data_IF_992849266402
#
_entry.id   IF_992849266402
#
_cell.length_a   1.000
_cell.length_b   1.000
_cell.length_c   1.000
_cell.angle_alpha   90.00
_cell.angle_beta   90.00
_cell.angle_gamma   90.00
#
_symmetry.space_group_name_H-M   'P 1'
#
loop_
_entity.id
_entity.type
_entity.pdbx_description
1 polymer ?
#
# COMPACT_ATOMS: atom_id res chain seq x y z
N UNK A 1 15.65 17.88 10.55
CA UNK A 1 15.76 16.11 9.82
C UNK A 1 15.62 16.28 8.52
N UNK A 2 16.67 16.32 7.49
CA UNK A 2 16.47 15.98 5.99
C UNK A 2 16.40 14.43 6.12
N UNK A 3 15.13 14.61 5.70
CA UNK A 3 14.80 12.95 4.82
C UNK A 3 16.21 12.79 3.60
N UNK A 4 17.02 12.02 3.60
CA UNK A 4 17.85 11.30 2.31
C UNK A 4 17.51 10.10 2.31
N UNK A 5 17.38 10.68 0.51
CA UNK A 5 16.78 8.79 -0.15
C UNK A 5 17.85 8.87 -0.97
N UNK A 6 18.66 7.64 -0.71
CA UNK A 6 19.42 6.84 -1.20
C UNK A 6 19.28 6.18 -2.69
N UNK A 7 19.38 6.78 -3.81
CA UNK A 7 18.96 5.72 -5.33
C UNK A 7 20.11 5.17 -5.59
N UNK A 8 20.56 3.75 -5.05
CA UNK A 8 21.58 3.30 -6.18
C UNK A 8 21.13 3.04 -7.66
N UNK A 9 21.40 3.54 -8.25
CA UNK A 9 21.18 3.21 -9.71
C UNK A 9 21.99 2.03 -10.18
N UNK A 10 21.75 1.20 -10.34
CA UNK A 10 22.65 0.57 -11.33
C UNK A 10 22.66 0.71 -12.87
N UNK A 11 23.83 0.38 -13.23
CA UNK A 11 23.52 0.39 -14.66
C UNK A 11 22.09 0.58 -15.59
N UNK A 12 20.97 1.06 -15.69
CA UNK A 12 19.71 1.30 -15.91
C UNK A 12 19.30 0.75 -17.68
N UNK A 13 20.48 0.35 -18.13
CA UNK A 13 20.41 0.13 -19.74
C UNK A 13 19.79 0.95 -20.66
N UNK A 14 19.61 2.36 -20.26
CA UNK A 14 18.41 3.47 -20.83
C UNK A 14 17.35 3.16 -20.47
N UNK A 15 16.35 2.67 -19.15
CA UNK A 15 15.87 3.15 -18.62
C UNK A 15 15.73 4.49 -18.25
N UNK A 16 14.58 4.81 -18.29
CA UNK A 16 14.09 6.68 -17.82
C UNK A 16 13.67 6.22 -16.24
N UNK A 17 14.66 7.09 -15.08
CA UNK A 17 14.45 7.25 -13.97
C UNK A 17 13.75 8.54 -13.41
N UNK A 18 12.76 8.86 -12.48
CA UNK A 18 12.16 9.84 -11.85
C UNK A 18 12.10 9.92 -10.92
N UNK A 19 12.36 10.55 -10.24
CA UNK A 19 12.14 11.29 -8.71
C UNK A 19 11.19 12.30 -8.19
N UNK A 20 10.07 11.56 -7.85
CA UNK A 20 9.07 13.20 -7.06
C UNK A 20 8.32 13.37 -6.00
N UNK A 21 8.70 14.47 -5.86
CA UNK A 21 7.94 14.67 -4.25
C UNK A 21 6.27 14.72 -4.97
N UNK A 22 5.79 14.90 -3.12
CA UNK A 22 4.12 14.71 -3.36
C UNK A 22 3.87 15.97 -3.96
N UNK A 23 4.48 16.87 -3.03
CA UNK A 23 4.24 18.73 -3.33
C UNK A 23 4.33 19.16 -4.97
N UNK A 24 4.76 18.42 -5.95
CA UNK A 24 4.98 18.76 -7.37
C UNK A 24 3.96 18.55 -8.20
N UNK A 25 3.23 17.77 -7.67
CA UNK A 25 1.55 17.46 -7.86
C UNK A 25 0.66 18.27 -7.57
N UNK A 26 0.28 18.96 -8.81
CA UNK A 26 -0.71 20.55 -8.54
C UNK A 26 -1.97 19.91 -7.89
N UNK A 27 -2.92 18.78 -8.66
CA UNK A 27 -3.54 18.56 -8.48
C UNK A 27 -4.05 17.78 -7.10
N UNK A 28 -3.10 17.82 -6.45
CA UNK A 28 -3.09 17.49 -4.86
C UNK A 28 -3.16 18.16 -4.00
N UNK A 29 -4.35 19.08 -3.84
CA UNK A 29 -4.86 20.05 -3.25
C UNK A 29 -6.20 19.52 -2.19
N UNK A 30 -6.72 20.34 -1.40
CA UNK A 30 -7.73 19.95 -1.18
C UNK A 30 -9.31 20.40 -1.80
N UNK A 31 -9.23 21.08 -2.83
CA UNK A 31 -10.26 21.20 -3.94
C UNK A 31 -10.95 19.54 -4.08
N UNK A 32 -9.65 19.19 -4.60
CA UNK A 32 -9.76 17.83 -5.57
C UNK A 32 -9.67 16.44 -4.74
N UNK A 33 -8.79 16.86 -3.45
CA UNK A 33 -8.38 15.31 -2.77
C UNK A 33 -9.27 15.37 -1.42
N UNK A 34 -10.32 14.44 -1.02
CA UNK A 34 -11.49 14.14 -0.04
C UNK A 34 -10.15 14.17 1.10
N UNK A 35 -9.46 13.60 0.98
CA UNK A 35 -8.35 13.39 2.56
C UNK A 35 -7.66 14.48 2.51
N UNK A 36 -7.25 15.10 1.74
CA UNK A 36 -6.31 16.60 2.12
C UNK A 36 -7.47 17.48 2.72
N UNK A 37 -8.97 17.38 1.91
CA UNK A 37 -9.92 18.14 2.28
C UNK A 37 -10.30 17.65 3.66
N UNK A 38 -10.19 16.79 4.30
CA UNK A 38 -10.39 16.18 5.62
C UNK A 38 -9.43 16.23 6.39
N UNK A 39 -8.06 16.44 6.05
CA UNK A 39 -6.92 16.85 7.12
C UNK A 39 -7.04 18.47 7.41
N UNK A 40 -7.31 19.29 6.48
CA UNK A 40 -7.37 20.70 6.78
C UNK A 40 -8.44 21.13 7.49
N UNK A 41 -9.54 20.31 7.47
CA UNK A 41 -10.87 20.40 8.56
C UNK A 41 -10.35 20.64 9.65
N UNK A 42 -10.86 21.49 10.90
CA UNK A 42 -10.50 21.99 11.79
C UNK A 42 -11.13 20.55 12.91
N UNK A 43 -12.02 20.38 12.82
CA UNK A 43 -12.33 19.17 13.59
C UNK A 43 -11.58 17.55 13.80
N UNK A 44 -11.17 17.17 12.25
CA UNK A 44 -9.49 16.27 12.41
C UNK A 44 -8.39 16.77 13.35
N UNK A 45 -8.01 18.56 13.17
CA UNK A 45 -7.08 19.18 13.84
C UNK A 45 -7.15 18.72 15.51
N UNK A 46 -8.43 18.89 16.00
CA UNK A 46 -8.81 18.85 17.06
C UNK A 46 -8.57 17.13 17.35
N UNK A 47 -9.04 16.15 16.83
CA UNK A 47 -9.24 14.92 16.97
C UNK A 47 -7.46 14.14 16.99
N UNK A 48 -6.74 14.44 16.22
CA UNK A 48 -5.24 14.28 16.11
C UNK A 48 -4.59 15.09 17.32
N UNK A 49 -4.54 16.22 17.24
CA UNK A 49 -3.77 17.27 17.87
C UNK A 49 -3.86 17.75 19.35
N UNK A 50 -5.15 17.91 19.89
CA UNK A 50 -5.55 18.45 20.58
C UNK A 50 -5.49 17.83 22.24
N UNK A 51 -5.97 16.44 22.06
CA UNK A 51 -5.66 15.51 23.26
C UNK A 51 -4.09 14.99 23.88
N UNK A 52 -3.29 16.09 24.16
CA UNK A 52 -1.71 16.04 23.77
C UNK A 52 -1.29 15.60 25.79
N UNK A 53 -2.99 16.08 26.36
CA UNK A 53 -2.17 15.61 28.23
C UNK A 53 -3.17 14.88 28.95
N UNK A 54 -4.33 14.47 28.71
CA UNK A 54 -5.61 13.95 29.69
C UNK A 54 -5.58 12.70 29.33
N UNK A 55 -5.79 11.55 28.23
CA UNK A 55 -6.20 10.62 27.96
C UNK A 55 -4.99 9.39 27.97
N UNK A 56 -3.73 9.35 28.33
CA UNK A 56 -2.89 8.66 27.96
C UNK A 56 -2.50 7.52 28.51
N UNK A 57 -3.79 7.32 29.77
CA UNK A 57 -4.07 5.74 30.21
C UNK A 57 -5.24 4.79 29.86
N UNK A 58 -6.00 5.62 29.34
CA UNK A 58 -7.38 4.90 29.01
C UNK A 58 -7.71 3.82 27.86
N UNK A 59 -7.16 3.86 26.80
CA UNK A 59 -7.17 3.31 24.91
C UNK A 59 -5.68 2.74 24.78
N UNK A 60 -5.76 2.09 24.44
CA UNK A 60 -4.49 1.25 23.82
C UNK A 60 -4.82 1.20 22.04
N UNK A 61 -5.90 1.26 22.19
CA UNK A 61 -6.70 1.22 21.12
C UNK A 61 -6.75 2.61 20.12
N UNK A 62 -6.61 3.79 20.69
CA UNK A 62 -6.62 4.90 20.61
C UNK A 62 -5.20 5.27 20.04
N UNK A 63 -3.62 4.46 20.68
CA UNK A 63 -2.77 5.01 20.32
C UNK A 63 -2.19 4.80 18.87
N UNK A 64 -3.17 3.85 18.27
CA UNK A 64 -2.82 3.25 17.06
C UNK A 64 -3.30 4.22 15.96
N UNK A 65 -4.24 4.94 16.38
CA UNK A 65 -4.99 6.02 15.41
C UNK A 65 -4.17 7.68 15.68
N UNK A 66 -3.16 7.49 16.27
CA UNK A 66 -2.25 9.11 16.38
C UNK A 66 -1.02 8.52 15.31
N UNK A 67 -0.85 7.42 14.50
CA UNK A 67 -0.03 7.18 13.56
C UNK A 67 0.09 8.07 12.28
N UNK A 68 1.42 9.05 12.04
CA UNK A 68 0.90 9.38 10.92
C UNK A 68 1.38 9.45 9.75
N UNK A 69 1.72 7.99 9.75
CA UNK A 69 1.69 6.87 8.52
C UNK A 69 0.42 6.73 8.00
N UNK A 70 -0.54 6.83 8.46
CA UNK A 70 -1.96 6.39 7.99
C UNK A 70 -2.38 7.71 7.47
N UNK A 71 -1.81 8.94 7.58
CA UNK A 71 -2.29 10.40 7.02
C UNK A 71 -1.39 10.43 5.98
N UNK A 72 -0.51 9.29 5.72
CA UNK A 72 0.66 10.09 4.92
C UNK A 72 -0.06 10.03 3.36
N UNK A 73 0.23 11.22 2.75
CA UNK A 73 -0.15 11.60 1.51
C UNK A 73 -0.12 10.84 0.03
N UNK A 74 1.32 10.30 0.72
CA UNK A 74 2.09 9.03 -0.43
C UNK A 74 1.65 8.27 -0.59
N UNK A 75 0.66 7.06 0.75
CA UNK A 75 -0.46 6.41 0.70
C UNK A 75 -1.38 6.58 -0.20
N UNK A 76 -1.54 7.47 -0.53
CA UNK A 76 -3.14 8.02 -1.00
C UNK A 76 -2.88 8.24 -2.50
N UNK A 77 -1.68 8.76 -2.93
CA UNK A 77 -1.08 8.70 -4.70
C UNK A 77 -1.40 8.09 -5.27
N UNK A 78 -1.62 6.29 -4.83
CA UNK A 78 -1.62 5.65 -5.22
C UNK A 78 -2.70 5.02 -5.82
N UNK A 79 -3.73 6.15 -5.60
CA UNK A 79 -5.46 6.32 -5.98
C UNK A 79 -5.22 7.30 -7.42
N UNK A 80 -4.44 8.05 -7.98
CA UNK A 80 -4.32 9.31 -8.38
C UNK A 80 -3.38 8.48 -9.63
N UNK A 81 -3.15 7.58 -9.46
CA UNK A 81 -1.83 7.06 -11.04
C UNK A 81 -1.87 7.78 -12.35
N UNK A 82 -3.53 7.47 -12.81
CA UNK A 82 -3.81 8.28 -14.00
C UNK A 82 -4.02 9.78 -13.70
N UNK A 83 -3.87 10.28 -13.42
CA UNK A 83 -3.59 11.68 -13.14
C UNK A 83 -1.72 12.14 -13.19
N UNK A 84 -1.58 11.33 -12.55
CA UNK A 84 0.29 11.13 -12.41
C UNK A 84 0.92 10.89 -13.87
N UNK A 85 0.08 10.32 -14.90
CA UNK A 85 0.35 9.29 -15.70
C UNK A 85 -0.68 9.57 -16.53
N UNK A 86 -1.00 10.51 -17.15
CA UNK A 86 -2.02 10.50 -18.35
C UNK A 86 -1.89 10.11 -19.56
N UNK A 87 -0.83 9.12 -20.29
CA UNK A 87 -0.22 8.84 -21.30
C UNK A 87 -0.28 7.40 -21.15
N UNK A 88 -0.20 6.88 -20.08
CA UNK A 88 0.38 5.92 -19.59
C UNK A 88 -1.18 4.47 -19.76
N UNK A 89 -0.85 3.25 -20.11
CA UNK A 89 -2.36 2.19 -20.64
C UNK A 89 -2.02 1.37 -19.20
N UNK A 90 -0.70 0.97 -18.82
CA UNK A 90 -0.68 -0.30 -17.64
C UNK A 90 0.57 0.28 -16.84
N UNK A 91 0.32 -0.07 -15.50
CA UNK A 91 1.40 0.42 -14.76
C UNK A 91 1.52 -0.77 -13.82
N UNK A 92 2.50 -1.08 -13.09
CA UNK A 92 3.17 -2.13 -12.23
C UNK A 92 4.01 -1.31 -10.88
N UNK A 93 2.87 -0.87 -9.95
CA UNK A 93 3.16 -0.81 -8.61
C UNK A 93 4.02 -1.40 -7.72
N UNK A 94 4.70 -0.71 -7.31
CA UNK A 94 5.84 -1.28 -5.88
C UNK A 94 5.69 -0.82 -5.09
N UNK A 95 5.52 -1.75 -3.88
CA UNK A 95 5.60 -0.26 -2.64
C UNK A 95 7.08 -0.91 -2.35
N UNK A 96 7.88 0.54 -1.30
CA UNK A 96 8.97 0.68 -1.37
C UNK A 96 10.01 -0.62 0.10
N UNK A 97 9.18 -1.60 0.14
CA UNK A 97 9.28 -2.40 0.89
C UNK A 97 9.54 -4.20 0.59
N UNK A 98 9.71 -4.25 -1.18
CA UNK A 98 9.39 -5.58 -1.66
C UNK A 98 11.15 -5.68 -1.82
N UNK A 99 10.98 -7.00 -2.35
CA UNK A 99 12.70 -7.60 -3.34
C UNK A 99 11.80 -8.21 -4.50
N UNK A 100 12.25 -7.20 -5.78
CA UNK A 100 12.15 -8.83 -6.78
C UNK A 100 13.13 -9.26 -7.20
N UNK A 101 12.43 -10.89 -7.08
CA UNK A 101 13.08 -11.80 -7.66
C UNK A 101 13.15 -12.63 -8.88
N UNK A 102 12.46 -12.21 -10.00
CA UNK A 102 12.06 -12.79 -11.25
C UNK A 102 11.88 -11.58 -12.00
N UNK A 103 12.37 -12.01 -13.55
CA UNK A 103 11.75 -10.79 -14.68
C UNK A 103 10.03 -10.82 -14.37
N UNK A 104 9.25 -9.68 -14.16
CA UNK A 104 8.28 -9.16 -14.36
C UNK A 104 7.13 -9.00 -15.66
N UNK A 105 7.91 -8.98 -16.88
CA UNK A 105 7.26 -8.73 -17.70
C UNK A 105 6.09 -9.57 -18.49
N UNK A 106 6.59 -10.53 -17.51
CA UNK A 106 5.20 -11.97 -17.77
C UNK A 106 3.76 -11.01 -17.52
N UNK A 107 3.43 -10.02 -16.08
CA UNK A 107 2.61 -9.40 -15.97
C UNK A 107 2.07 -8.43 -17.18
N UNK A 108 2.71 -8.04 -18.52
CA UNK A 108 2.08 -7.20 -19.62
C UNK A 108 1.40 -8.22 -20.15
N UNK A 109 1.53 -9.58 -20.24
CA UNK A 109 0.93 -10.47 -20.89
C UNK A 109 -0.47 -10.91 -20.71
N UNK A 110 -0.98 -11.02 -19.28
CA UNK A 110 -2.21 -11.01 -18.43
C UNK A 110 -3.16 -10.51 -19.36
N UNK A 111 -3.97 -10.90 -19.46
CA UNK A 111 -5.49 -10.57 -19.84
C UNK A 111 -6.06 -10.13 -18.92
N UNK A 112 -6.31 -8.44 -18.36
CA UNK A 112 -6.99 -8.06 -17.57
C UNK A 112 -8.51 -7.86 -17.24
N UNK A 113 -9.13 -8.91 -18.53
CA UNK A 113 -10.16 -8.85 -18.73
C UNK A 113 -11.47 -7.64 -18.39
N UNK A 114 -10.93 -6.12 -18.66
CA UNK A 114 -10.93 -5.30 -18.34
C UNK A 114 -11.51 -4.95 -17.24
N UNK A 115 -10.46 -5.34 -16.33
CA UNK A 115 -10.33 -4.93 -15.15
C UNK A 115 -9.41 -4.00 -14.47
N UNK A 116 -9.06 -3.60 -13.48
CA UNK A 116 -8.58 -2.11 -13.26
C UNK A 116 -7.25 -2.70 -12.10
N UNK A 117 -8.04 -3.33 -11.35
CA UNK A 117 -6.52 -3.94 -10.72
C UNK A 117 -5.93 -5.52 -10.84
N UNK A 118 -5.27 -6.06 -10.90
CA UNK A 118 -4.61 -7.13 -10.66
C UNK A 118 -3.54 -7.45 -9.56
N UNK A 119 -4.16 -8.03 -8.81
CA UNK A 119 -3.33 -8.23 -7.09
C UNK A 119 -3.34 -10.01 -6.94
N UNK A 120 -3.15 -9.65 -6.07
CA UNK A 120 -2.59 -11.27 -5.64
C UNK A 120 -3.93 -11.48 -4.51
N UNK A 121 -4.33 -12.44 -4.50
CA UNK A 121 -5.44 -13.06 -3.37
C UNK A 121 -4.72 -13.23 -1.67
N UNK A 122 -5.32 -12.58 -0.77
CA UNK A 122 -4.64 -12.79 0.20
C UNK A 122 -5.64 -13.93 1.88
N UNK A 123 -6.73 -13.80 1.32
CA UNK A 123 -8.06 -14.55 2.03
C UNK A 123 -7.20 -16.28 1.82
N UNK A 124 -7.82 -16.62 3.24
CA UNK A 124 -7.33 -17.63 3.30
C UNK A 124 -8.53 -18.34 4.65
N UNK A 125 -9.59 -19.46 4.31
CA UNK A 125 -10.68 -19.59 5.16
C UNK A 125 -11.57 -18.19 5.57
N UNK A 126 -11.60 -17.83 6.55
CA UNK A 126 -12.16 -16.56 7.61
C UNK A 126 -11.29 -15.33 7.21
N UNK A 127 -9.82 -15.65 7.11
CA UNK A 127 -9.09 -14.34 7.01
C UNK A 127 -9.07 -13.56 5.67
N UNK A 128 -8.59 -12.02 6.00
CA UNK A 128 -8.48 -11.34 5.10
C UNK A 128 -9.49 -11.27 4.09
N UNK A 129 -10.93 -10.95 4.63
CA UNK A 129 -12.52 -11.22 3.92
C UNK A 129 -12.73 -9.99 4.17
N UNK A 130 -13.29 -9.12 3.32
CA UNK A 130 -13.84 -8.39 3.58
C UNK A 130 -14.18 -7.15 4.92
N UNK A 131 -15.12 -8.40 5.53
CA UNK A 131 -15.72 -8.30 7.12
C UNK A 131 -15.16 -7.86 8.14
N UNK A 132 -13.43 -7.99 7.91
CA UNK A 132 -12.75 -7.60 8.70
C UNK A 132 -12.12 -6.35 8.59
N UNK A 133 -12.47 -5.50 7.22
CA UNK A 133 -12.03 -4.60 7.25
C UNK A 133 -12.77 -3.23 6.94
N UNK A 134 -14.51 -3.98 7.16
CA UNK A 134 -15.36 -3.04 6.57
C UNK A 134 -16.46 -3.23 7.14
N UNK A 135 -17.40 -2.04 7.77
CA UNK A 135 -18.34 -2.40 8.92
C UNK A 135 -19.47 -2.56 8.36
N UNK A 136 -19.87 -3.84 7.71
CA UNK A 136 -20.84 -4.64 7.40
C UNK A 136 -22.60 -4.27 8.10
N UNK A 137 -22.16 -3.93 9.26
CA UNK A 137 -23.55 -3.39 10.21
C UNK A 137 -24.19 -2.01 9.42
N UNK A 138 -23.23 -1.24 8.90
CA UNK A 138 -23.64 0.02 8.08
C UNK A 138 -24.57 -0.59 6.44
N UNK A 139 -25.16 0.20 6.45
CA UNK A 139 -26.45 -0.11 5.27
C UNK A 139 -25.58 -0.16 4.05
N UNK A 140 -25.02 0.99 3.93
CA UNK A 140 -24.11 1.47 2.68
C UNK A 140 -23.22 0.46 2.34
N UNK A 141 -22.63 -0.35 3.28
CA UNK A 141 -21.43 -1.13 2.73
C UNK A 141 -22.07 -2.96 2.96
N UNK A 142 -23.34 -2.79 3.28
CA UNK A 142 -24.21 -4.22 3.40
C UNK A 142 -24.93 -4.19 2.16
N UNK A 143 -25.64 -3.07 1.51
CA UNK A 143 -25.96 -2.86 0.25
C UNK A 143 -24.86 -3.49 -0.94
N UNK A 144 -23.64 -2.92 -0.91
CA UNK A 144 -22.84 -2.73 -2.28
C UNK A 144 -22.13 -4.19 -1.94
N UNK A 145 -21.68 -4.73 -0.48
CA UNK A 145 -20.42 -5.43 -0.99
C UNK A 145 -20.82 -6.70 -0.43
N UNK A 146 -19.95 -7.67 -0.46
CA UNK A 146 -20.23 -9.37 -0.55
C UNK A 146 -19.14 -9.21 1.17
N UNK A 147 -19.75 -9.88 2.50
CA UNK A 147 -18.69 -9.97 3.70
C UNK A 147 -17.81 -10.71 3.24
N UNK A 148 -17.72 -12.19 2.43
CA UNK A 148 -17.35 -13.13 2.17
C UNK A 148 -15.86 -13.20 0.52
N UNK A 149 -16.34 -11.64 0.36
CA UNK A 149 -14.91 -11.65 -0.91
C UNK A 149 -13.80 -11.30 -0.75
N UNK A 150 -12.83 -12.03 -0.92
CA UNK A 150 -11.19 -12.26 -0.64
C UNK A 150 -11.12 -10.92 -1.12
N UNK A 151 -10.22 -10.86 0.46
CA UNK A 151 -9.09 -9.28 0.16
C UNK A 151 -7.57 -9.59 -0.69
N UNK A 152 -7.24 -8.77 -0.85
CA UNK A 152 -5.87 -8.51 -1.41
C UNK A 152 -5.08 -7.99 -0.78
N UNK A 153 -3.96 -7.49 -1.27
CA UNK A 153 -3.04 -6.28 -0.47
C UNK A 153 -2.02 -5.24 -1.32
N UNK A 154 -1.70 -4.50 -0.75
CA UNK A 154 -0.78 -3.69 -1.74
C UNK A 154 0.53 -3.70 -1.60
N UNK A 155 1.28 -3.83 -2.58
CA UNK A 155 2.84 -4.18 -2.45
C UNK A 155 3.25 -5.01 -4.22
N UNK A 156 2.33 -5.40 -4.61
CA UNK A 156 2.64 -5.48 -6.14
C UNK A 156 1.67 -5.11 -6.43
N UNK A 157 0.85 -4.57 -7.25
CA UNK A 157 -0.17 -4.41 -8.19
C UNK A 157 0.03 -3.72 -9.56
N UNK A 158 -0.92 -4.52 -10.46
CA UNK A 158 -0.83 -4.19 -11.78
C UNK A 158 -2.08 -3.38 -12.63
N UNK A 159 -1.56 -2.35 -12.72
CA UNK A 159 -3.53 -1.35 -13.36
C UNK A 159 -3.01 -1.39 -14.16
N UNK A 160 -4.62 -1.24 -14.81
CA UNK A 160 -4.81 -1.18 -16.59
C UNK A 160 -5.40 0.41 -16.16
N UNK A 161 -4.91 1.36 -16.64
CA UNK A 161 -5.12 2.81 -16.63
C UNK A 161 -6.37 3.06 -17.54
N UNK A 162 -6.40 2.60 -18.71
CA UNK A 162 -7.68 2.62 -19.26
C UNK A 162 -8.77 2.14 -19.01
N UNK A 163 -8.79 0.77 -18.15
CA UNK A 163 -9.70 0.66 -17.38
C UNK A 163 -9.87 1.62 -16.44
N UNK A 164 -9.09 2.08 -15.66
CA UNK A 164 -9.40 2.59 -14.35
C UNK A 164 -10.29 3.88 -14.40
N UNK A 165 -9.49 4.83 -16.06
CA UNK A 165 -10.45 6.17 -16.87
C UNK A 165 -11.88 5.39 -16.98
N UNK A 166 -11.98 4.67 -17.34
CA UNK A 166 -13.14 4.02 -17.64
C UNK A 166 -14.40 3.88 -16.48
N UNK A 167 -14.03 3.22 -15.60
CA UNK A 167 -14.36 2.73 -14.22
C UNK A 167 -14.45 4.01 -13.57
N UNK A 168 -14.14 5.25 -13.71
CA UNK A 168 -13.70 6.29 -12.95
C UNK A 168 -13.05 5.77 -11.62
N UNK A 169 -12.55 5.16 -11.09
CA UNK A 169 -12.08 4.43 -10.00
C UNK A 169 -11.60 5.51 -8.94
N UNK A 170 -10.79 6.58 -9.56
CA UNK A 170 -10.41 8.08 -8.83
C UNK A 170 -11.40 8.30 -8.36
N UNK A 171 -12.72 8.96 -8.71
CA UNK A 171 -13.87 9.37 -8.47
C UNK A 171 -14.78 8.50 -7.52
N UNK A 172 -14.45 7.26 -7.77
CA UNK A 172 -15.04 6.27 -6.90
C UNK A 172 -14.29 6.11 -5.27
N UNK A 173 -13.16 6.31 -5.82
CA UNK A 173 -12.28 6.32 -4.51
C UNK A 173 -12.62 7.86 -3.68
N UNK A 174 -12.97 8.99 -4.51
CA UNK A 174 -13.18 10.05 -3.90
C UNK A 174 -14.68 10.12 -2.97
N UNK A 175 -15.64 9.21 -3.84
CA UNK A 175 -17.06 9.02 -3.40
C UNK A 175 -16.66 8.26 -2.18
N UNK A 176 -16.15 7.70 -1.66
CA UNK A 176 -16.23 6.28 -0.72
C UNK A 176 -15.15 7.14 0.59
N UNK A 177 -14.02 8.24 0.26
CA UNK A 177 -13.43 8.72 1.04
C UNK A 177 -14.43 9.98 1.92
N UNK A 178 -15.44 10.53 1.27
CA UNK A 178 -16.58 11.23 1.55
C UNK A 178 -17.40 10.70 2.20
N UNK A 179 -18.00 9.72 1.94
CA UNK A 179 -19.27 8.73 2.83
C UNK A 179 -18.14 8.14 4.76
N UNK A 180 -17.22 8.20 4.25
CA UNK A 180 -16.22 7.52 5.46
C UNK A 180 -15.49 8.74 6.21
N UNK A 181 -15.95 10.01 5.72
CA UNK A 181 -15.92 11.25 6.84
C UNK A 181 -15.58 10.64 8.49
N UNK A 182 -16.70 10.23 8.85
CA UNK A 182 -16.98 10.42 10.10
C UNK A 182 -16.17 8.56 10.80
N UNK A 183 -15.65 7.74 9.89
CA UNK A 183 -15.14 7.02 10.12
C UNK A 183 -16.02 5.80 10.31
N UNK A 184 -17.09 5.56 10.26
CA UNK A 184 -18.62 4.60 9.97
C UNK A 184 -18.09 3.39 9.47
N UNK A 185 -17.94 3.57 7.91
CA UNK A 185 -17.41 2.90 6.86
C UNK A 185 -16.55 1.61 7.32
N UNK A 186 -15.03 2.49 7.54
CA UNK A 186 -13.72 1.88 8.23
C UNK A 186 -13.28 2.39 9.08
N UNK A 187 -12.11 1.98 9.49
CA UNK A 187 -11.55 2.35 10.86
C UNK A 187 -9.86 3.18 10.01
N UNK A 188 -9.27 2.48 9.58
CA UNK A 188 -7.81 3.50 9.15
C UNK A 188 -7.13 2.64 8.01
N UNK A 189 -6.06 3.26 7.59
CA UNK A 189 -5.61 2.77 6.27
C UNK A 189 -6.02 3.19 5.12
N UNK A 190 -4.81 2.40 4.03
CA UNK A 190 -5.07 2.75 2.33
C UNK A 190 -5.95 1.64 1.85
N UNK A 191 -5.58 0.08 2.46
CA UNK A 191 -6.34 -0.99 2.13
C UNK A 191 -8.13 -0.87 1.88
N UNK A 192 -8.41 -1.09 2.88
CA UNK A 192 -10.06 -0.79 3.03
C UNK A 192 -10.81 -0.13 1.87
N UNK A 193 -10.20 1.44 1.86
CA UNK A 193 -10.56 2.33 0.28
C UNK A 193 -10.28 1.63 -0.81
N UNK A 194 -9.04 0.55 -0.95
CA UNK A 194 -8.86 0.10 -1.76
C UNK A 194 -9.73 -0.98 -2.71
N UNK A 195 -9.84 -1.75 -1.34
CA UNK A 195 -10.78 -3.11 -1.57
C UNK A 195 -12.04 -2.42 -1.95
N UNK A 196 -12.74 -1.56 -1.44
CA UNK A 196 -13.91 -0.52 -1.64
C UNK A 196 -13.83 -0.83 -3.40
N UNK A 197 -12.88 0.54 -3.33
CA UNK A 197 -12.70 1.22 -5.19
C UNK A 197 -13.04 0.44 -6.01
N UNK A 198 -11.89 -0.81 -5.62
CA UNK A 198 -11.69 -1.85 -6.96
C UNK A 198 -12.38 -3.21 -6.42
N UNK A 199 -13.69 -3.18 -5.79
CA UNK A 199 -13.91 -4.45 -5.96
C UNK A 199 -14.97 -4.30 -7.18
N UNK A 200 -15.39 -5.99 -7.14
CA UNK A 200 -15.66 -6.71 -8.65
C UNK A 200 -14.86 -5.98 -9.81
N UNK A 201 -13.66 -5.26 -9.58
CA UNK A 201 -12.97 -4.57 -11.03
C UNK A 201 -11.21 -5.10 -10.46
N UNK A 202 -10.94 -5.76 -10.08
CA UNK A 202 -9.76 -6.90 -9.56
C UNK A 202 -9.73 -7.86 -9.79
N UNK A 203 -9.01 -8.36 -10.69
CA UNK A 203 -8.22 -9.50 -11.61
C UNK A 203 -7.80 -10.13 -10.42
N UNK A 204 -7.74 -11.56 -9.89
CA UNK A 204 -6.59 -12.36 -9.04
C UNK A 204 -5.71 -12.44 -10.09
N UNK A 205 -4.61 -12.44 -9.52
CA UNK A 205 -3.22 -13.30 -9.70
C UNK A 205 -2.92 -13.89 -9.32
N UNK A 206 -1.83 -14.90 -10.49
CA UNK A 206 -1.12 -16.29 -9.62
C UNK A 206 -0.54 -15.88 -8.21
N UNK A 207 -0.50 -16.77 -7.46
CA UNK A 207 0.00 -16.70 -5.94
C UNK A 207 2.14 -16.43 -6.04
N UNK A 208 2.26 -17.14 -6.99
CA UNK A 208 3.47 -17.21 -7.42
C UNK A 208 3.76 -15.43 -8.07
N UNK A 209 3.35 -14.24 -8.00
CA UNK A 209 3.65 -13.36 -8.49
C UNK A 209 4.18 -12.29 -7.26
N UNK A 210 3.33 -12.62 -6.14
CA UNK A 210 3.24 -11.90 -5.00
C UNK A 210 3.14 -12.40 -3.78
N UNK A 211 3.94 -12.54 -3.10
CA UNK A 211 3.90 -13.06 -1.50
C UNK A 211 4.40 -11.97 -0.68
N UNK A 212 3.60 -12.13 0.42
CA UNK A 212 3.49 -11.13 1.53
C UNK A 212 3.46 -11.68 2.94
N UNK A 213 4.21 -10.92 3.61
CA UNK A 213 4.19 -11.21 5.34
C UNK A 213 5.34 -11.36 5.88
N UNK A 214 6.74 -10.86 5.19
CA UNK A 214 7.65 -11.05 5.49
C UNK A 214 8.38 -10.52 6.58
N UNK A 215 7.13 -9.47 7.06
CA UNK A 215 7.51 -8.33 7.80
C UNK A 215 6.43 -8.56 9.26
N UNK A 216 5.90 -9.91 9.41
CA UNK A 216 5.06 -10.32 10.73
C UNK A 216 4.68 -11.92 10.85
N UNK A 217 4.90 -12.47 9.47
CA UNK A 217 4.53 -14.28 9.28
C UNK A 217 5.45 -14.86 9.71
N UNK A 218 6.03 -15.59 10.65
CA UNK A 218 7.08 -15.87 10.30
C UNK A 218 6.93 -17.89 9.80
N UNK A 219 5.45 -18.16 9.57
CA UNK A 219 5.29 -19.82 9.06
C UNK A 219 5.12 -19.33 7.58
N UNK A 220 5.33 -18.71 6.70
CA UNK A 220 5.80 -18.57 5.51
C UNK A 220 6.71 -19.38 4.80
N UNK A 221 6.54 -20.65 4.29
CA UNK A 221 7.69 -21.63 3.29
C UNK A 221 8.82 -20.73 2.83
N UNK A 222 9.36 -21.17 2.85
CA UNK A 222 11.43 -21.02 1.75
C UNK A 222 10.75 -21.52 0.74
N UNK A 223 10.08 -21.89 0.26
CA UNK A 223 9.13 -22.64 -1.23
C UNK A 223 8.15 -21.51 -1.79
N UNK A 224 7.14 -21.27 -0.85
CA UNK A 224 6.31 -20.12 -1.20
C UNK A 224 7.32 -18.96 -1.62
N UNK A 225 8.31 -18.50 -0.93
CA UNK A 225 9.16 -17.19 -1.06
C UNK A 225 10.04 -17.96 -2.42
N UNK A 226 10.34 -18.92 -2.19
CA UNK A 226 11.36 -18.84 -4.11
C UNK A 226 10.71 -19.01 -5.21
N UNK A 227 9.33 -19.18 -5.18
CA UNK A 227 8.52 -19.85 -6.13
C UNK A 227 7.90 -18.15 -6.65
N UNK A 228 8.01 -17.25 -5.32
CA UNK A 228 7.28 -15.72 -5.59
C UNK A 228 7.93 -15.10 -6.70
N UNK A 229 7.41 -14.43 -7.48
CA UNK A 229 8.42 -12.97 -8.50
C UNK A 229 8.52 -11.98 -7.56
N UNK A 230 7.92 -11.37 -6.64
CA UNK A 230 7.41 -10.28 -5.49
C UNK A 230 7.52 -10.83 -4.41
N UNK A 231 8.62 -10.70 -3.40
CA UNK A 231 8.29 -11.04 -2.10
C UNK A 231 8.55 -9.58 -1.17
N UNK A 232 7.18 -9.48 -0.11
CA UNK A 232 7.05 -8.57 0.28
C UNK A 232 7.22 -7.87 1.70
N UNK A 233 7.92 -7.37 2.70
CA UNK A 233 8.16 -7.31 4.24
C UNK A 233 7.05 -6.28 5.12
N UNK A 234 6.11 -6.36 4.31
CA UNK A 234 5.47 -5.89 4.61
C UNK A 234 5.15 -6.51 6.21
N UNK A 235 4.18 -5.26 7.17
CA UNK A 235 4.63 -5.53 8.24
C UNK A 235 5.64 -4.39 9.09
N UNK A 236 5.86 -4.82 10.81
CA UNK A 236 6.68 -3.69 11.46
C UNK A 236 8.55 -4.53 11.76
N UNK A 237 8.21 -6.01 11.82
CA UNK A 237 9.33 -6.81 11.46
C UNK A 237 10.56 -6.51 10.64
N UNK A 238 10.54 -4.90 9.90
CA UNK A 238 11.30 -5.02 8.70
C UNK A 238 12.80 -5.69 8.82
N UNK A 239 13.29 -6.15 7.79
CA UNK A 239 14.70 -6.56 7.50
C UNK A 239 15.95 -5.81 7.81
N UNK A 240 16.03 -4.54 8.10
CA UNK A 240 16.88 -3.73 8.56
C UNK A 240 16.50 -2.68 9.69
N UNK A 241 15.33 -3.38 10.87
CA UNK A 241 15.79 -3.48 11.74
C UNK A 241 16.21 -4.70 12.41
N UNK A 242 16.38 -4.50 13.68
CA UNK A 242 16.80 -5.38 15.02
C UNK A 242 15.93 -6.19 15.11
N UNK A 243 14.30 -5.79 15.23
CA UNK A 243 13.28 -6.85 15.29
C UNK A 243 13.20 -7.50 14.16
N UNK A 244 13.66 -6.97 13.23
CA UNK A 244 13.68 -8.29 11.89
C UNK A 244 13.74 -9.54 12.05
N UNK A 245 12.69 -10.54 11.01
CA UNK A 245 12.88 -12.11 11.08
C UNK A 245 13.92 -12.48 10.62
N UNK A 246 15.12 -13.18 11.36
CA UNK A 246 16.68 -13.45 11.32
C UNK A 246 16.53 -14.65 9.45
N UNK A 247 15.28 -15.46 9.66
CA UNK A 247 15.45 -16.16 8.26
C UNK A 247 14.94 -15.57 6.99
N UNK A 248 14.18 -14.18 7.33
CA UNK A 248 13.69 -13.63 5.89
C UNK A 248 15.21 -12.91 5.70
N UNK A 249 16.01 -12.45 6.42
CA UNK A 249 16.63 -11.17 6.57
C UNK A 249 18.02 -11.12 4.87
N UNK A 250 18.20 -12.08 5.25
CA UNK A 250 19.32 -12.58 3.99
C UNK A 250 18.41 -12.10 1.89
N UNK A 251 17.37 -12.16 2.21
CA UNK A 251 16.21 -11.83 1.22
C UNK A 251 16.57 -10.20 0.98
N UNK A 252 16.61 -9.36 1.33
CA UNK A 252 17.15 -8.04 1.70
C UNK A 252 18.24 -7.69 1.32
N UNK A 253 19.05 -8.46 2.64
CA UNK A 253 20.50 -7.70 2.83
C UNK A 253 21.67 -7.88 1.66
N UNK A 254 21.05 -9.17 1.31
CA UNK A 254 21.94 -9.28 -0.59
C UNK A 254 22.40 -8.21 -1.14
N UNK A 255 21.29 -7.29 -1.03
CA UNK A 255 20.87 -6.09 -1.69
C UNK A 255 21.39 -5.04 -1.53
N UNK A 256 21.79 -5.00 -0.01
CA UNK A 256 22.29 -3.58 0.40
C UNK A 256 23.80 -3.82 0.37
N UNK A 257 24.28 -1.97 -0.14
CA UNK A 257 25.63 -1.85 -0.21
C UNK A 257 26.46 -1.51 0.91
N UNK A 258 26.48 -2.58 1.59
CA UNK A 258 27.55 -2.07 3.27
C UNK A 258 28.58 -1.14 2.62
N UNK A 259 29.22 -1.13 0.97
CA UNK A 259 30.46 -0.03 1.22
C UNK A 259 29.39 1.33 1.67
N UNK A 260 28.73 1.30 0.89
CA UNK A 260 28.23 2.92 1.12
C UNK A 260 28.34 3.60 2.58
N UNK A 261 29.15 4.63 2.41
CA UNK A 261 28.92 5.60 4.05
C UNK A 261 28.31 5.98 4.45
N UNK A 262 26.84 6.42 3.62
CA UNK A 262 25.38 6.44 4.69
C UNK A 262 25.38 5.18 5.22
N UNK A 263 25.18 3.77 4.23
CA UNK A 263 24.56 2.52 5.41
C UNK A 263 25.35 2.34 6.12
N UNK A 264 26.83 2.42 6.27
CA UNK A 264 27.55 2.12 7.62
C UNK A 264 27.17 2.95 8.37
N UNK A 265 27.02 4.50 9.01
CA UNK A 265 26.60 5.11 9.36
C UNK A 265 25.03 4.64 10.45
N UNK A 266 24.39 4.38 9.08
CA UNK A 266 23.08 3.70 9.94
C UNK A 266 23.17 2.12 10.37
N UNK A 267 24.35 1.85 11.22
CA UNK A 267 24.71 0.46 11.61
C UNK A 267 23.94 -0.64 11.71
N UNK A 268 23.91 -0.62 10.19
CA UNK A 268 23.07 -1.95 9.29
C UNK A 268 23.97 -3.37 9.49
N UNK A 269 23.31 -4.21 10.23
CA UNK A 269 23.79 -5.58 10.42
C UNK A 269 24.55 -5.77 9.36
N UNK A 270 25.69 -6.48 9.14
CA UNK A 270 26.42 -7.15 8.01
C UNK A 270 25.75 -8.51 8.44
N UNK A 271 25.16 -9.28 6.78
CA UNK A 271 24.90 -10.70 6.98
C UNK A 271 25.63 -11.55 8.18
#
# INVERSE_FOLDING_TARGET
>A
MHLQVIIRLMDLQGAHYEVKAYEDYKFLNSSYVPVLRQLESANLQKFYFENKLENATKDASNMKFRNPKYLSMLNHLRFYLPEMYPKLQKILFLDDDVVVQRDLTGLWKIDMDGKVNGAVETCFGSFHRYWQYMNFSHPLIKAKFNPNACGWAYGMNFFDLNSWRREKSTEQYHYWQTQNENRLLWKLGTLPPGLITFYSTTKPLDKSWHVLGLGYNPSISMEEIRNAAVVHFNGNMKPWLDIGMNQFRQLWTKYVDYDDSFIRQCNFAPP
#
